data_IF_852510631865
#
_entry.id   IF_852510631865
#
_cell.length_a   1.000
_cell.length_b   1.000
_cell.length_c   1.000
_cell.angle_alpha   90.00
_cell.angle_beta   90.00
_cell.angle_gamma   90.00
#
_symmetry.space_group_name_H-M   'P 1'
#
loop_
_entity.id
_entity.type
_entity.pdbx_description
1 polymer ?
#
# COMPACT_ATOMS: atom_id res chain seq x y z
N UNK A 1 -1.72 24.38 -30.85
CA UNK A 1 -2.21 23.99 -29.80
C UNK A 1 -2.71 25.65 -29.20
N UNK A 2 -4.35 25.23 -28.97
CA UNK A 2 -5.09 26.36 -28.47
C UNK A 2 -4.73 26.26 -27.27
N UNK A 3 -4.04 27.84 -26.94
CA UNK A 3 -3.95 28.11 -25.27
C UNK A 3 -5.67 28.00 -24.41
N UNK A 4 -6.49 28.16 -24.63
CA UNK A 4 -7.60 28.23 -23.95
C UNK A 4 -8.65 27.19 -24.39
N UNK A 5 -7.83 25.74 -24.29
CA UNK A 5 -8.11 25.00 -25.34
C UNK A 5 -9.04 24.13 -23.28
N UNK A 6 -8.40 24.54 -22.44
CA UNK A 6 -8.85 24.34 -20.89
C UNK A 6 -9.86 25.25 -20.34
N UNK A 7 -11.08 25.43 -19.66
CA UNK A 7 -11.20 26.38 -18.39
C UNK A 7 -10.85 26.94 -17.57
N UNK A 8 -9.96 25.60 -17.12
CA UNK A 8 -9.40 25.82 -15.61
C UNK A 8 -7.85 25.99 -15.27
N UNK A 9 -7.08 26.31 -15.08
CA UNK A 9 -5.66 26.66 -14.71
C UNK A 9 -5.02 25.17 -13.38
N UNK A 10 -5.72 24.95 -12.93
CA UNK A 10 -4.90 23.68 -12.10
C UNK A 10 -5.74 22.61 -12.51
N UNK A 11 -5.07 21.59 -11.94
CA UNK A 11 -5.69 20.10 -12.50
C UNK A 11 -5.35 19.20 -11.24
N UNK A 12 -6.11 18.31 -10.99
CA UNK A 12 -5.89 17.29 -9.89
C UNK A 12 -5.96 16.52 -10.22
N UNK A 13 -5.20 15.10 -10.38
CA UNK A 13 -5.38 13.77 -10.77
C UNK A 13 -4.75 12.47 -9.31
N UNK A 14 -5.63 11.79 -9.39
CA UNK A 14 -5.57 10.86 -8.83
C UNK A 14 -4.03 9.46 -9.60
N UNK A 15 -3.81 8.97 -9.13
CA UNK A 15 -2.39 8.55 -9.74
C UNK A 15 -2.53 6.88 -9.89
N UNK A 16 -2.81 6.18 -9.18
CA UNK A 16 -3.37 4.86 -9.36
C UNK A 16 -4.49 4.62 -9.98
N UNK A 17 -4.35 3.67 -11.28
CA UNK A 17 -5.65 4.15 -11.79
C UNK A 17 -6.37 5.13 -12.66
N UNK A 18 -5.77 5.95 -12.28
CA UNK A 18 -5.88 6.96 -13.45
C UNK A 18 -4.92 7.35 -15.07
N UNK A 19 -3.84 7.41 -13.84
CA UNK A 19 -2.21 7.94 -14.86
C UNK A 19 -1.44 6.68 -14.73
N UNK A 20 -1.51 5.73 -13.87
CA UNK A 20 -0.36 4.82 -13.89
C UNK A 20 -1.38 3.69 -14.03
N UNK A 21 -1.49 2.87 -14.71
CA UNK A 21 -1.66 1.11 -14.84
C UNK A 21 -1.07 0.58 -13.54
N UNK A 22 -1.57 -0.05 -12.72
CA UNK A 22 -1.19 -0.93 -11.64
C UNK A 22 -2.25 -2.13 -11.35
N UNK A 23 -1.23 -3.10 -11.15
CA UNK A 23 -1.41 -4.89 -11.08
C UNK A 23 -0.75 -5.64 -9.93
N UNK A 24 -1.26 -5.32 -9.05
CA UNK A 24 -1.01 -5.76 -7.38
C UNK A 24 -1.33 -7.82 -7.15
N UNK A 25 -0.77 -8.67 -6.66
CA UNK A 25 -0.83 -9.68 -6.06
C UNK A 25 -0.26 -9.87 -4.85
N UNK A 26 -1.43 -9.55 -4.37
CA UNK A 26 -1.20 -10.10 -2.81
C UNK A 26 -1.24 -11.58 -2.02
N UNK A 27 -1.85 -12.37 -3.08
CA UNK A 27 -1.55 -14.09 -2.43
C UNK A 27 -0.30 -14.90 -2.79
N UNK A 28 0.16 -13.99 -3.52
CA UNK A 28 1.82 -14.78 -3.78
C UNK A 28 2.21 -15.05 -2.90
N UNK A 29 2.82 -16.64 -2.75
CA UNK A 29 3.64 -16.88 -1.63
C UNK A 29 5.06 -16.86 -1.52
N UNK A 30 5.63 -16.45 -2.81
CA UNK A 30 6.82 -15.66 -2.70
C UNK A 30 6.63 -14.17 -2.00
N UNK A 31 6.15 -13.76 -1.62
CA UNK A 31 5.73 -12.46 -1.44
C UNK A 31 5.62 -12.66 0.49
N UNK A 32 4.84 -13.41 0.86
CA UNK A 32 4.86 -13.73 1.72
C UNK A 32 5.70 -14.55 2.70
N UNK A 33 6.80 -15.13 1.68
CA UNK A 33 8.00 -15.49 2.17
C UNK A 33 8.86 -14.71 2.74
N UNK A 34 9.21 -13.74 1.19
CA UNK A 34 9.36 -12.56 1.49
C UNK A 34 9.65 -12.00 2.89
N UNK A 35 8.51 -11.29 3.00
CA UNK A 35 7.85 -10.49 4.30
C UNK A 35 8.16 -11.66 5.31
N UNK A 36 8.06 -12.41 5.46
CA UNK A 36 8.10 -13.54 6.76
C UNK A 36 9.64 -13.50 7.05
N UNK A 37 10.48 -13.47 6.33
CA UNK A 37 12.31 -13.28 5.63
C UNK A 37 12.51 -12.00 6.58
N UNK A 38 11.93 -10.95 6.33
CA UNK A 38 11.97 -9.18 6.73
C UNK A 38 11.86 -9.16 8.37
N UNK A 39 10.51 -9.82 8.73
CA UNK A 39 10.27 -9.85 9.79
C UNK A 39 11.08 -10.39 10.57
N UNK A 40 11.71 -11.82 10.23
CA UNK A 40 12.68 -12.29 10.92
C UNK A 40 13.59 -12.24 11.70
N UNK A 41 14.49 -10.85 10.35
CA UNK A 41 15.69 -9.92 10.48
C UNK A 41 15.47 -9.04 11.70
N UNK A 42 14.41 -8.96 11.91
CA UNK A 42 13.73 -8.08 13.17
C UNK A 42 13.34 -8.72 13.91
N UNK A 43 13.51 -10.12 14.20
CA UNK A 43 13.20 -10.66 15.69
C UNK A 43 11.94 -11.10 15.39
N UNK A 44 10.89 -11.07 14.68
CA UNK A 44 9.89 -11.63 14.41
C UNK A 44 9.80 -12.54 14.29
N UNK A 45 9.52 -13.88 14.87
CA UNK A 45 8.86 -15.55 14.37
C UNK A 45 7.76 -15.70 13.28
N UNK A 46 7.65 -15.79 11.72
CA UNK A 46 6.30 -16.09 11.33
C UNK A 46 6.85 -17.06 10.19
N UNK A 47 5.70 -18.01 9.37
CA UNK A 47 6.23 -18.71 8.55
C UNK A 47 5.58 -17.68 7.56
N UNK A 48 5.40 -17.89 5.75
CA UNK A 48 4.97 -16.61 5.08
C UNK A 48 3.42 -17.30 4.85
N UNK A 49 3.14 -18.29 5.18
CA UNK A 49 1.16 -18.57 5.12
C UNK A 49 0.94 -18.14 6.80
N UNK A 50 1.70 -18.34 7.77
CA UNK A 50 0.78 -17.93 9.18
C UNK A 50 1.02 -16.50 9.23
N UNK A 51 2.04 -15.25 8.65
CA UNK A 51 2.12 -13.74 7.93
C UNK A 51 0.50 -13.78 7.69
N UNK A 52 0.71 -13.85 6.13
CA UNK A 52 -0.27 -14.08 5.29
C UNK A 52 -1.92 -14.32 5.50
N UNK A 53 -2.12 -15.02 6.32
CA UNK A 53 -3.13 -15.49 6.96
C UNK A 53 -3.75 -14.56 8.73
N UNK A 54 -2.25 -14.36 9.50
CA UNK A 54 -3.00 -13.33 10.16
C UNK A 54 -3.11 -12.09 9.95
N UNK A 55 -2.42 -11.04 8.31
CA UNK A 55 -2.30 -10.11 7.92
C UNK A 55 -3.94 -9.64 7.41
N UNK A 56 -4.41 -10.99 6.86
CA UNK A 56 -5.82 -11.04 6.32
C UNK A 56 -6.87 -10.86 7.47
N UNK A 57 -6.53 -11.50 8.42
CA UNK A 57 -7.34 -11.20 10.02
C UNK A 57 -7.40 -10.05 10.54
N UNK A 58 -6.24 -9.18 10.52
CA UNK A 58 -5.84 -7.98 11.32
C UNK A 58 -6.57 -7.28 9.88
N UNK A 59 -6.64 -7.14 8.82
CA UNK A 59 -7.39 -6.47 7.83
C UNK A 59 -8.74 -6.67 7.98
N UNK A 60 -9.36 -7.87 7.65
CA UNK A 60 -11.04 -7.78 7.71
C UNK A 60 -11.63 -7.23 9.00
N UNK A 61 -10.68 -7.61 10.47
CA UNK A 61 -10.98 -6.13 11.51
C UNK A 61 -11.26 -5.74 11.35
N UNK A 62 -9.86 -4.69 10.91
CA UNK A 62 -9.91 -2.97 10.86
C UNK A 62 -11.03 -2.74 10.28
N UNK A 63 -11.38 -3.42 8.88
CA UNK A 63 -12.52 -2.98 7.93
C UNK A 63 -13.55 -2.60 8.65
N UNK A 64 -14.20 -3.96 9.04
CA UNK A 64 -15.15 -4.12 9.88
C UNK A 64 -15.30 -3.43 10.97
N UNK A 65 -14.37 -2.84 12.23
CA UNK A 65 -14.37 -2.16 13.23
C UNK A 65 -14.50 -0.71 12.08
N UNK A 66 -13.70 0.05 11.12
CA UNK A 66 -13.93 0.92 10.60
C UNK A 66 -15.28 1.58 9.83
N UNK A 67 -16.04 0.40 9.54
CA UNK A 67 -17.34 0.37 9.05
C UNK A 67 -18.19 0.83 9.79
N UNK A 68 -17.76 0.51 10.92
CA UNK A 68 -19.07 0.19 11.93
C UNK A 68 -19.03 1.80 12.51
N UNK A 69 -17.62 2.24 12.98
CA UNK A 69 -17.07 3.53 13.59
C UNK A 69 -17.69 4.93 12.76
N UNK A 70 -17.40 4.59 11.32
CA UNK A 70 -17.39 5.79 10.14
C UNK A 70 -18.90 5.59 9.14
N UNK A 71 -19.83 4.64 9.78
CA UNK A 71 -20.50 4.09 8.59
C UNK A 71 -20.42 4.37 7.09
N UNK A 72 -19.31 3.75 6.63
CA UNK A 72 -18.79 4.05 5.05
C UNK A 72 -18.57 2.54 4.77
N UNK A 73 -19.06 1.92 3.56
CA UNK A 73 -19.31 0.80 2.78
C UNK A 73 -18.15 0.17 2.67
N UNK A 74 -16.34 1.33 2.27
CA UNK A 74 -15.60 1.17 1.75
C UNK A 74 -14.52 1.72 2.39
N UNK A 75 -14.06 1.29 4.00
CA UNK A 75 -12.82 2.07 4.40
C UNK A 75 -11.77 2.07 3.63
N UNK A 76 -10.66 2.98 4.15
CA UNK A 76 -9.47 2.94 4.13
C UNK A 76 -8.93 2.30 5.12
N UNK A 77 -7.79 1.37 5.03
CA UNK A 77 -6.97 1.01 6.18
C UNK A 77 -5.74 1.62 6.29
N UNK A 78 -4.98 2.05 7.30
CA UNK A 78 -4.11 2.35 7.45
C UNK A 78 -2.81 0.65 7.85
N UNK A 79 -2.60 0.79 6.69
CA UNK A 79 -1.20 -0.95 6.66
C UNK A 79 -0.11 -0.44 7.94
N UNK A 80 -0.09 0.93 8.45
CA UNK A 80 1.12 0.77 9.03
C UNK A 80 0.62 0.25 10.02
N UNK A 81 -0.09 0.56 10.59
CA UNK A 81 -0.60 -0.01 12.08
C UNK A 81 -0.87 -1.26 11.82
N UNK A 82 -1.33 -2.12 11.08
CA UNK A 82 -1.63 -3.42 10.50
C UNK A 82 0.26 -4.18 10.84
N UNK A 83 0.88 -3.53 10.03
CA UNK A 83 2.26 -4.20 9.79
C UNK A 83 3.15 -4.22 11.30
N UNK A 84 2.92 -3.32 11.90
CA UNK A 84 3.04 -3.02 13.45
C UNK A 84 2.74 -3.98 14.48
N UNK A 85 1.41 -4.52 14.60
CA UNK A 85 1.24 -4.98 15.27
C UNK A 85 1.17 -6.56 14.97
N UNK A 86 1.39 -6.78 13.67
CA UNK A 86 1.73 -8.13 13.34
C UNK A 86 3.27 -8.63 13.84
N UNK A 87 4.24 -6.94 13.86
CA UNK A 87 5.28 -6.77 14.40
C UNK A 87 5.35 -7.58 15.87
N UNK A 88 4.43 -6.78 16.76
CA UNK A 88 4.30 -6.96 17.86
C UNK A 88 3.92 -8.17 18.21
N UNK A 89 3.12 -8.69 17.54
CA UNK A 89 2.22 -10.35 18.07
C UNK A 89 3.82 -11.32 17.37
N UNK A 90 4.74 -11.32 16.74
CA UNK A 90 5.44 -12.46 16.37
C UNK A 90 6.56 -12.11 17.26
N UNK A 91 7.08 -10.79 18.04
CA UNK A 91 8.27 -10.72 18.63
C UNK A 91 7.91 -10.82 20.37
N UNK A 92 8.06 -12.30 20.43
CA UNK A 92 7.90 -12.56 22.14
C UNK A 92 9.18 -11.85 23.32
N UNK A 93 9.93 -11.56 22.86
CA UNK A 93 11.18 -11.29 23.98
C UNK A 93 11.49 -9.62 23.51
N UNK A 94 10.01 -8.83 23.04
CA UNK A 94 10.76 -7.99 23.44
C UNK A 94 11.00 -7.38 22.37
N UNK A 95 10.72 -5.89 21.99
CA UNK A 95 11.03 -4.67 21.07
C UNK A 95 12.55 -4.69 21.03
N UNK A 96 12.57 -4.90 19.45
CA UNK A 96 14.66 -4.27 18.85
C UNK A 96 14.11 -2.93 18.07
N UNK A 97 13.13 -2.73 17.38
CA UNK A 97 12.70 -1.35 17.10
C UNK A 97 12.35 -0.12 17.98
N UNK A 98 12.90 0.40 17.19
CA UNK A 98 13.00 1.85 18.77
C UNK A 98 12.20 2.66 18.08
N UNK A 99 11.51 2.92 16.96
CA UNK A 99 10.69 3.50 15.50
C UNK A 99 9.75 2.70 15.30
N UNK A 100 8.68 2.34 15.68
CA UNK A 100 7.89 1.44 15.31
C UNK A 100 7.37 2.32 14.08
N UNK A 101 6.98 3.50 14.40
CA UNK A 101 5.61 3.89 13.16
C UNK A 101 6.58 4.36 12.22
N UNK A 102 7.59 4.57 12.07
CA UNK A 102 8.43 4.90 10.86
C UNK A 102 9.02 3.60 10.37
N UNK A 103 9.49 2.36 11.22
CA UNK A 103 9.52 0.92 10.20
C UNK A 103 8.26 0.63 10.14
N UNK A 104 7.29 0.51 10.25
CA UNK A 104 5.46 0.03 9.99
C UNK A 104 5.43 0.81 8.73
N UNK A 105 5.78 2.23 8.27
CA UNK A 105 5.76 3.13 7.03
C UNK A 105 6.34 2.32 5.66
N UNK A 106 7.93 1.93 6.68
CA UNK A 106 8.64 1.12 5.63
C UNK A 106 8.40 0.30 4.86
N UNK A 107 7.81 -0.54 5.67
CA UNK A 107 7.27 -2.05 5.73
C UNK A 107 6.10 -2.02 4.99
N UNK A 108 5.34 -1.23 5.26
CA UNK A 108 3.63 -1.21 4.12
C UNK A 108 4.09 -0.68 2.93
N UNK A 109 5.66 0.13 2.79
CA UNK A 109 5.90 0.69 1.44
C UNK A 109 6.82 -0.95 0.65
N UNK A 110 7.12 -1.37 1.38
CA UNK A 110 7.68 -2.53 1.01
C UNK A 110 7.16 -3.72 0.63
N UNK A 111 5.89 -4.02 1.55
CA UNK A 111 4.61 -4.56 1.31
C UNK A 111 4.42 -3.97 -0.16
N UNK A 112 3.78 -3.15 -0.72
CA UNK A 112 3.51 -2.55 -2.10
C UNK A 112 4.25 -3.30 -2.72
N UNK A 113 5.69 -2.39 -2.96
CA UNK A 113 6.59 -2.75 -3.76
C UNK A 113 6.44 -4.20 -4.22
N UNK A 114 6.91 -4.92 -3.47
CA UNK A 114 7.07 -6.59 -3.36
C UNK A 114 5.57 -6.96 -3.88
N UNK A 115 4.04 -6.59 -3.72
CA UNK A 115 3.09 -7.14 -4.36
C UNK A 115 2.63 -6.73 -5.52
N UNK A 116 3.58 -5.46 -6.36
CA UNK A 116 3.48 -4.95 -7.11
C UNK A 116 3.56 -6.10 -8.59
N UNK A 117 2.59 -6.36 -9.40
CA UNK A 117 3.23 -6.95 -10.37
C UNK A 117 3.20 -6.08 -11.66
N UNK A 118 2.75 -4.93 -12.24
CA UNK A 118 2.79 -4.54 -12.97
C UNK A 118 2.82 -2.67 -12.37
N UNK A 119 3.52 -2.14 -12.99
CA UNK A 119 2.86 -0.33 -12.89
C UNK A 119 3.59 0.28 -14.39
N UNK A 120 2.69 0.94 -14.98
CA UNK A 120 2.93 1.52 -16.37
C UNK A 120 2.08 2.50 -16.50
N UNK A 121 2.15 3.64 -16.94
CA UNK A 121 1.21 4.70 -17.54
C UNK A 121 0.41 4.28 -18.05
N UNK A 122 -0.92 4.80 -18.26
CA UNK A 122 -1.74 4.11 -19.17
C UNK A 122 -1.59 5.02 -20.58
N UNK A 123 -2.02 4.60 -21.87
CA UNK A 123 -2.00 5.45 -22.89
C UNK A 123 -1.88 6.50 -22.72
N UNK A 124 -1.20 7.56 -23.46
CA UNK A 124 -1.67 8.62 -24.12
C UNK A 124 -1.54 9.41 -22.56
N UNK A 125 -1.29 8.75 -21.33
CA UNK A 125 -1.45 9.64 -20.14
C UNK A 125 -0.27 10.88 -20.20
N UNK A 126 0.87 10.65 -20.65
CA UNK A 126 2.02 11.62 -20.81
C UNK A 126 1.63 12.64 -22.20
N UNK A 127 0.78 12.34 -23.06
CA UNK A 127 0.46 12.87 -24.09
C UNK A 127 -0.58 14.12 -23.77
N UNK A 128 -1.25 13.79 -22.52
CA UNK A 128 -2.37 14.50 -21.64
C UNK A 128 -1.89 15.49 -21.26
N UNK A 129 -0.84 15.05 -20.11
CA UNK A 129 -0.01 15.97 -19.35
C UNK A 129 0.40 16.72 -20.25
N UNK A 130 1.44 16.67 -21.49
CA UNK A 130 2.40 17.84 -21.75
C UNK A 130 1.21 18.75 -22.72
N UNK A 131 0.09 18.43 -23.35
CA UNK A 131 -0.83 18.93 -23.55
C UNK A 131 -1.49 20.13 -22.63
N UNK A 132 -1.43 19.93 -21.48
CA UNK A 132 -1.98 20.23 -20.42
C UNK A 132 -1.19 21.47 -19.99
N UNK A 133 -0.07 21.18 -19.63
CA UNK A 133 0.96 21.87 -19.38
C UNK A 133 1.59 22.99 -20.64
N UNK A 134 1.28 22.55 -21.82
CA UNK A 134 1.93 23.51 -22.61
C UNK A 134 0.46 25.20 -23.12
N UNK A 135 -0.77 24.19 -23.14
CA UNK A 135 -1.68 25.24 -22.78
C UNK A 135 -1.91 26.10 -21.64
N UNK A 136 -1.07 25.69 -20.53
CA UNK A 136 -0.82 26.74 -19.07
C UNK A 136 -1.43 26.53 -18.16
#
# INVERSE_FOLDING_TARGET
>A
MNPHKYAFKNFIFDFYGTLVDIETDESSPILWDTMAQIYQSYGASYTGEGLRLRYKELVQQAEEDLAKEKQVAYPEIDLTVIFVQLYLEGHPSGNSVSHLKEWGRLIARTFRVLSRKRLELYPHTKEVLEDMKAAG
#
